data_IF_673118265009
#
_entry.id   IF_673118265009
#
_cell.length_a   1.000
_cell.length_b   1.000
_cell.length_c   1.000
_cell.angle_alpha   90.00
_cell.angle_beta   90.00
_cell.angle_gamma   90.00
#
_symmetry.space_group_name_H-M   'P 1'
#
loop_
_entity.id
_entity.type
_entity.pdbx_description
1 polymer ?
#
# COMPACT_ATOMS: atom_id res chain seq x y z
N UNK A 1 -16.38 -21.40 -6.41
CA UNK A 1 -15.91 -20.05 -5.44
C UNK A 1 -15.23 -18.73 -6.89
N UNK A 2 -16.22 -17.95 -6.48
CA UNK A 2 -15.30 -17.06 -7.32
C UNK A 2 -15.26 -15.93 -6.53
N UNK A 3 -13.10 -16.15 -7.43
CA UNK A 3 -12.24 -15.53 -6.12
C UNK A 3 -12.41 -14.09 -6.56
N UNK A 4 -11.66 -13.14 -5.89
CA UNK A 4 -12.18 -11.74 -5.63
C UNK A 4 -10.91 -11.21 -6.38
N UNK A 5 -10.81 -10.58 -7.41
CA UNK A 5 -9.86 -9.82 -8.18
C UNK A 5 -8.81 -8.94 -7.75
N UNK A 6 -7.24 -8.77 -7.42
CA UNK A 6 -6.68 -8.15 -7.02
C UNK A 6 -7.28 -6.59 -7.00
N UNK A 7 -7.85 -6.16 -7.67
CA UNK A 7 -8.48 -5.09 -7.45
C UNK A 7 -9.57 -4.51 -6.53
N UNK A 8 -10.49 -5.75 -6.62
CA UNK A 8 -11.94 -6.14 -5.63
C UNK A 8 -11.06 -6.07 -4.30
N UNK A 9 -9.97 -6.69 -4.28
CA UNK A 9 -9.20 -7.05 -2.56
C UNK A 9 -8.80 -5.55 -1.81
N UNK A 10 -8.44 -4.77 -3.03
CA UNK A 10 -7.85 -3.55 -3.01
C UNK A 10 -8.82 -1.93 -2.44
N UNK A 11 -10.14 -2.40 -3.26
CA UNK A 11 -11.65 -2.02 -2.84
C UNK A 11 -12.19 -2.24 -1.62
N UNK A 12 -12.19 -3.73 -1.18
CA UNK A 12 -12.38 -3.76 0.10
C UNK A 12 -11.78 -3.77 0.95
N UNK A 13 -10.36 -3.46 1.37
CA UNK A 13 -9.06 -2.99 1.90
C UNK A 13 -9.78 -1.61 2.19
N UNK A 14 -10.31 -1.06 1.43
CA UNK A 14 -10.45 0.50 1.27
C UNK A 14 -11.92 0.49 1.98
N UNK A 15 -12.88 0.05 1.97
CA UNK A 15 -13.96 -0.06 2.70
C UNK A 15 -13.71 -0.14 3.49
N UNK A 16 -13.24 -1.07 4.53
CA UNK A 16 -12.91 -1.94 5.51
C UNK A 16 -12.61 -0.64 6.38
N UNK A 17 -11.45 0.59 5.95
CA UNK A 17 -10.50 1.31 6.55
C UNK A 17 -11.80 2.35 6.21
N UNK A 18 -12.80 2.88 5.64
CA UNK A 18 -13.32 3.93 5.40
C UNK A 18 -14.52 3.79 7.09
N UNK A 19 -15.42 2.26 6.80
CA UNK A 19 -15.95 1.66 7.91
C UNK A 19 -15.02 1.92 9.14
N UNK A 20 -14.16 1.96 9.84
CA UNK A 20 -13.19 1.64 10.30
C UNK A 20 -13.38 3.19 10.75
N UNK A 21 -13.05 3.91 10.09
CA UNK A 21 -12.57 5.74 10.51
C UNK A 21 -14.22 6.04 11.05
N UNK A 22 -15.27 5.56 10.09
CA UNK A 22 -16.60 6.28 10.66
C UNK A 22 -16.95 5.38 11.94
N UNK A 23 -16.29 4.45 12.50
CA UNK A 23 -16.86 4.09 13.25
C UNK A 23 -18.31 3.13 13.08
N UNK A 24 -18.42 3.17 11.75
CA UNK A 24 -19.82 2.15 10.96
C UNK A 24 -19.28 0.63 11.06
N UNK A 25 -20.06 -0.23 10.88
CA UNK A 25 -20.26 -2.08 10.96
C UNK A 25 -20.01 -2.13 9.47
N UNK A 26 -19.07 -2.32 8.79
CA UNK A 26 -19.15 -3.01 7.48
C UNK A 26 -19.60 -4.11 6.86
N UNK A 27 -20.97 -4.47 5.79
CA UNK A 27 -21.36 -5.66 5.75
C UNK A 27 -21.02 -6.22 4.91
N UNK A 28 -21.03 -7.85 5.30
CA UNK A 28 -20.27 -8.76 4.62
C UNK A 28 -19.98 -8.04 2.94
N UNK A 29 -18.15 -8.24 2.84
CA UNK A 29 -18.13 -8.19 1.75
C UNK A 29 -17.83 -9.37 0.77
N UNK A 30 -17.98 -9.31 -0.27
CA UNK A 30 -18.15 -10.85 -1.35
C UNK A 30 -17.47 -9.97 -2.66
N UNK A 31 -17.03 -11.16 -3.52
CA UNK A 31 -16.72 -10.93 -4.86
C UNK A 31 -17.78 -10.09 -5.84
N UNK A 32 -19.01 -10.58 -5.26
CA UNK A 32 -20.05 -10.16 -5.89
C UNK A 32 -20.97 -8.59 -5.84
N UNK A 33 -20.20 -8.18 -4.70
CA UNK A 33 -20.95 -6.95 -3.82
C UNK A 33 -19.61 -5.90 -4.29
N UNK A 34 -19.02 -5.98 -3.76
CA UNK A 34 -17.36 -5.28 -3.50
C UNK A 34 -17.43 -3.50 -4.52
N UNK A 35 -17.67 -4.19 -5.39
CA UNK A 35 -17.60 -3.07 -6.49
C UNK A 35 -18.73 -2.03 -6.79
N UNK A 36 -19.67 -3.15 -6.25
CA UNK A 36 -21.05 -1.70 -5.76
C UNK A 36 -20.68 -1.27 -4.43
N UNK A 37 -20.51 -1.74 -3.60
CA UNK A 37 -20.44 -0.91 -2.26
C UNK A 37 -19.08 0.32 -2.60
N UNK A 38 -18.00 -0.31 -2.71
CA UNK A 38 -16.78 0.60 -3.53
C UNK A 38 -17.06 2.43 -4.15
N UNK A 39 -18.19 1.53 -5.07
CA UNK A 39 -18.76 2.70 -5.98
C UNK A 39 -19.58 3.71 -5.16
N UNK A 40 -20.65 3.02 -4.14
CA UNK A 40 -21.26 3.79 -3.32
C UNK A 40 -20.68 5.07 -2.74
N UNK A 41 -19.46 4.42 -2.04
CA UNK A 41 -18.22 5.27 -1.15
C UNK A 41 -17.71 5.98 -1.91
N UNK A 42 -17.83 5.78 -3.09
CA UNK A 42 -17.59 6.71 -4.10
C UNK A 42 -18.68 8.01 -4.38
N UNK A 43 -19.44 7.58 -4.58
CA UNK A 43 -20.97 8.55 -4.86
C UNK A 43 -21.24 9.52 -3.80
N UNK A 44 -20.79 8.70 -2.33
CA UNK A 44 -20.78 9.78 -1.15
C UNK A 44 -19.58 10.78 -1.18
N UNK A 45 -18.54 10.62 -1.91
CA UNK A 45 -17.83 11.54 -1.74
C UNK A 45 -16.46 10.84 -0.52
N UNK A 46 -17.02 9.71 -0.07
CA UNK A 46 -15.89 9.23 1.27
C UNK A 46 -14.93 8.50 1.30
N UNK A 47 -14.36 8.28 0.12
CA UNK A 47 -13.19 7.23 -0.64
C UNK A 47 -12.33 7.62 -0.42
N UNK A 48 -11.91 9.12 -0.68
CA UNK A 48 -10.40 9.20 -1.01
C UNK A 48 -9.31 9.52 -0.20
N UNK A 49 -9.54 9.79 1.24
CA UNK A 49 -8.63 9.46 2.39
C UNK A 49 -8.53 8.22 2.67
N UNK A 50 -9.60 6.94 2.72
CA UNK A 50 -9.35 5.65 2.89
C UNK A 50 -8.54 5.09 1.51
N UNK A 51 -8.65 5.60 0.16
CA UNK A 51 -7.91 5.09 -0.74
C UNK A 51 -7.12 5.18 -0.87
N UNK A 52 -6.11 6.63 -0.35
CA UNK A 52 -5.08 7.16 -0.21
C UNK A 52 -4.13 6.47 0.59
N UNK A 53 -4.99 6.16 2.29
CA UNK A 53 -3.95 5.75 3.07
C UNK A 53 -3.62 3.77 2.28
N UNK A 54 -4.53 3.40 1.60
CA UNK A 54 -5.02 1.73 1.19
C UNK A 54 -2.82 1.98 -0.13
N UNK A 55 -3.47 3.05 -0.59
CA UNK A 55 -2.48 3.68 -1.56
C UNK A 55 -1.28 3.58 -1.15
N UNK A 56 -0.80 4.28 -0.18
CA UNK A 56 0.61 4.56 0.51
C UNK A 56 0.91 3.37 1.48
N UNK A 57 -0.03 2.65 1.83
CA UNK A 57 0.36 1.64 2.94
C UNK A 57 1.15 0.50 2.54
N UNK A 58 1.47 0.12 1.30
CA UNK A 58 2.19 -0.75 0.70
C UNK A 58 3.77 -0.97 1.25
N UNK A 59 4.27 -2.17 1.14
CA UNK A 59 5.75 -2.58 1.61
C UNK A 59 6.60 -2.19 0.00
N UNK A 60 7.78 -2.05 -0.38
CA UNK A 60 8.64 -2.03 -1.10
C UNK A 60 9.00 -3.54 -1.20
N UNK A 61 8.61 -4.12 -2.79
CA UNK A 61 8.81 -5.51 -2.45
C UNK A 61 10.32 -5.71 -3.44
N UNK A 62 10.64 -4.80 -3.81
CA UNK A 62 12.07 -4.65 -5.28
C UNK A 62 11.29 -6.00 -6.14
N UNK A 63 10.60 -6.03 -6.50
CA UNK A 63 9.83 -6.29 -7.95
C UNK A 63 10.27 -5.34 -8.54
N UNK A 64 10.70 -5.28 -10.35
CA UNK A 64 10.43 -4.93 -11.41
C UNK A 64 9.79 -4.88 -11.93
N UNK A 65 8.43 -3.96 -12.40
CA UNK A 65 7.09 -4.09 -13.79
C UNK A 65 7.56 -3.35 -14.42
N UNK A 66 7.49 -3.18 -16.08
CA UNK A 66 7.03 -2.35 -17.13
C UNK A 66 5.81 -1.69 -17.13
N UNK A 67 6.43 -0.18 -16.45
CA UNK A 67 5.25 0.93 -16.79
C UNK A 67 5.24 1.66 -17.31
N UNK A 68 3.56 2.55 -18.15
CA UNK A 68 4.07 3.50 -19.17
C UNK A 68 5.03 4.39 -18.99
N UNK A 69 5.67 4.16 -20.17
CA UNK A 69 7.04 5.65 -20.07
C UNK A 69 6.60 6.71 -19.94
N UNK A 70 4.94 7.25 -20.63
CA UNK A 70 4.26 8.66 -20.33
C UNK A 70 4.14 9.07 -19.15
N UNK A 71 4.10 8.15 -17.96
CA UNK A 71 3.56 8.29 -16.61
C UNK A 71 5.15 8.45 -15.69
N UNK A 72 6.06 7.31 -16.03
CA UNK A 72 7.29 7.13 -15.08
C UNK A 72 8.03 8.71 -16.11
N UNK A 73 8.12 9.37 -16.65
CA UNK A 73 9.16 10.62 -17.15
C UNK A 73 8.68 11.52 -15.49
N UNK A 74 7.61 11.67 -15.54
CA UNK A 74 6.42 12.43 -14.86
C UNK A 74 6.51 12.23 -12.86
N UNK A 75 6.83 10.86 -12.67
CA UNK A 75 6.66 10.65 -11.43
C UNK A 75 7.49 9.21 -11.00
N UNK A 76 8.05 9.26 -9.84
CA UNK A 76 8.53 8.00 -9.02
C UNK A 76 7.90 7.07 -8.60
N UNK A 77 8.12 5.91 -9.45
CA UNK A 77 7.41 4.74 -8.71
C UNK A 77 8.16 3.50 -7.86
N UNK A 78 7.59 2.82 -7.44
CA UNK A 78 8.05 1.81 -6.29
C UNK A 78 6.98 0.77 -6.76
N UNK A 79 7.44 -0.44 -6.82
CA UNK A 79 6.27 -1.86 -6.91
C UNK A 79 6.31 -1.95 -5.22
N UNK A 80 4.98 -1.90 -4.97
CA UNK A 80 4.76 -2.44 -3.68
C UNK A 80 3.44 -3.10 -3.64
N UNK A 81 3.40 -3.99 -2.03
CA UNK A 81 2.52 -4.70 -1.69
C UNK A 81 1.83 -4.85 0.10
N UNK A 82 1.03 -5.07 0.39
CA UNK A 82 -0.01 -5.21 1.48
C UNK A 82 -0.70 -6.58 1.61
N UNK A 83 -1.23 -7.15 2.45
CA UNK A 83 -1.51 -7.68 2.82
C UNK A 83 -3.34 -7.83 3.03
N UNK A 84 -4.41 -8.43 2.13
CA UNK A 84 -5.70 -7.90 1.93
C UNK A 84 -6.08 -8.78 3.44
N UNK A 85 -7.90 -7.67 3.36
CA UNK A 85 -8.59 -8.71 4.56
C UNK A 85 -8.90 -10.09 4.58
N UNK A 86 -8.35 -11.10 3.42
CA UNK A 86 -8.72 -12.38 3.18
C UNK A 86 -7.40 -12.87 3.41
N UNK A 87 -6.43 -11.82 3.93
CA UNK A 87 -4.94 -12.77 3.74
C UNK A 87 -4.68 -13.04 2.83
N UNK A 88 -4.84 -12.99 1.59
CA UNK A 88 -3.65 -12.88 0.52
C UNK A 88 -2.95 -11.61 0.46
N UNK A 89 -2.05 -12.08 -0.81
CA UNK A 89 -0.90 -10.50 -0.62
C UNK A 89 -1.07 -9.86 -2.06
N UNK A 90 -1.64 -8.55 -1.83
CA UNK A 90 -1.61 -7.93 -3.56
C UNK A 90 -0.65 -7.14 -3.90
N UNK A 91 0.17 -6.43 -4.86
CA UNK A 91 0.79 -5.46 -5.09
C UNK A 91 0.30 -4.71 -6.56
N UNK A 92 0.98 -3.74 -5.87
CA UNK A 92 0.47 -2.45 -6.91
C UNK A 92 1.73 -1.56 -7.65
N UNK A 93 1.97 -0.63 -8.23
CA UNK A 93 2.34 0.26 -8.90
C UNK A 93 2.28 1.45 -7.78
N UNK A 94 2.86 1.95 -6.87
CA UNK A 94 2.95 3.03 -6.10
C UNK A 94 3.60 4.40 -7.14
N UNK A 95 2.85 5.00 -7.26
CA UNK A 95 3.24 6.62 -8.07
C UNK A 95 3.58 7.46 -6.89
N UNK A 96 4.49 8.08 -6.59
CA UNK A 96 4.66 9.34 -5.94
C UNK A 96 5.42 10.72 -6.83
N UNK A 97 6.03 11.16 -5.99
CA UNK A 97 6.42 12.44 -6.07
C UNK A 97 6.02 13.27 -7.44
N UNK A 98 6.10 13.88 -8.15
CA UNK A 98 5.92 14.80 -9.48
C UNK A 98 6.17 16.20 -8.70
N UNK A 99 6.29 17.42 -9.63
CA UNK A 99 6.92 18.74 -8.64
C UNK A 99 5.50 19.21 -8.39
N UNK A 100 5.49 20.70 -8.47
CA UNK A 100 4.57 21.38 -7.24
C UNK A 100 3.23 21.46 -8.24
N UNK A 101 2.77 20.48 -9.48
CA UNK A 101 1.45 20.38 -9.76
C UNK A 101 1.23 19.24 -10.45
N UNK A 102 2.03 17.89 -9.47
CA UNK A 102 1.94 16.94 -9.73
C UNK A 102 0.96 15.68 -8.59
N UNK A 103 -0.05 14.91 -9.36
CA UNK A 103 -0.93 14.70 -8.97
C UNK A 103 -1.12 12.85 -8.72
N UNK A 104 -0.30 12.49 -8.26
CA UNK A 104 0.26 10.86 -7.90
C UNK A 104 -0.84 10.25 -7.97
N UNK A 105 -1.70 10.49 -6.66
CA UNK A 105 -3.05 9.84 -6.26
C UNK A 105 -4.28 10.15 -7.17
N UNK A 106 -4.02 10.59 -8.45
CA UNK A 106 -4.93 10.37 -9.90
C UNK A 106 -4.54 9.49 -10.36
N UNK A 107 -3.36 8.91 -10.61
CA UNK A 107 -3.08 7.90 -11.59
C UNK A 107 -3.43 6.30 -11.21
N UNK A 108 -4.01 5.98 -12.09
CA UNK A 108 -5.20 4.68 -11.80
C UNK A 108 -3.81 3.49 -11.33
N UNK A 109 -4.27 3.06 -10.48
CA UNK A 109 -3.42 1.93 -9.67
C UNK A 109 -4.16 0.50 -9.45
N UNK A 110 -5.09 0.61 -9.18
CA UNK A 110 -5.89 -0.68 -8.81
C UNK A 110 -6.29 -1.24 -9.68
N UNK A 111 -7.01 -0.79 -10.78
CA UNK A 111 -6.64 -1.75 -12.42
C UNK A 111 -5.73 -2.40 -12.24
N UNK A 112 -4.55 -1.84 -11.94
CA UNK A 112 -2.98 -2.77 -12.11
C UNK A 112 -2.67 -3.47 -11.25
N UNK A 113 -3.58 -3.67 -10.21
CA UNK A 113 -3.21 -4.43 -9.00
C UNK A 113 -2.68 -5.77 -9.46
N UNK A 114 -1.88 -6.63 -8.57
CA UNK A 114 -1.71 -8.10 -8.91
C UNK A 114 -1.71 -8.95 -7.51
N UNK A 115 -1.46 -10.19 -8.07
CA UNK A 115 -1.32 -11.17 -6.83
C UNK A 115 0.10 -11.46 -6.86
N UNK A 116 0.64 -11.50 -5.21
CA UNK A 116 1.92 -11.79 -5.09
C UNK A 116 2.48 -12.81 -4.25
N UNK A 117 2.96 -13.30 -4.22
CA UNK A 117 3.40 -14.52 -2.69
C UNK A 117 4.65 -13.82 -1.83
N UNK A 118 3.75 -14.08 -0.58
CA UNK A 118 4.67 -13.59 0.70
C UNK A 118 5.26 -14.52 0.72
N UNK A 119 6.76 -14.76 1.22
CA UNK A 119 7.72 -15.55 2.32
C UNK A 119 8.07 -14.62 3.13
N UNK A 120 8.25 -15.22 4.30
CA UNK A 120 9.03 -13.85 5.70
C UNK A 120 10.09 -15.22 6.02
N UNK A 121 11.46 -14.44 5.85
CA UNK A 121 12.79 -15.33 6.99
C UNK A 121 13.38 -14.33 7.46
N UNK A 122 13.59 -15.07 8.92
CA UNK A 122 14.28 -13.97 9.86
C UNK A 122 15.69 -14.43 9.36
N UNK A 123 16.20 -13.14 9.28
CA UNK A 123 17.79 -12.98 9.44
C UNK A 123 18.42 -12.24 10.62
N UNK A 124 19.34 -13.36 11.51
CA UNK A 124 20.22 -12.38 12.32
C UNK A 124 21.14 -11.26 12.16
N UNK A 125 21.01 -10.35 12.59
CA UNK A 125 21.46 -8.82 12.11
C UNK A 125 23.23 -9.20 13.74
N UNK A 126 23.95 -9.05 13.24
CA UNK A 126 25.37 -8.46 14.50
C UNK A 126 26.07 -7.54 13.97
N UNK A 127 25.68 -6.73 14.89
CA UNK A 127 25.98 -4.90 14.85
C UNK A 127 27.20 -5.09 15.92
N UNK A 128 28.45 -4.51 15.44
CA UNK A 128 29.08 -4.66 16.18
C UNK A 128 29.15 -2.81 16.63
N UNK A 129 29.38 -2.53 17.75
CA UNK A 129 29.35 -1.02 18.58
C UNK A 129 30.98 -0.98 19.32
N UNK A 130 31.99 -0.33 18.68
CA UNK A 130 32.96 0.36 19.55
C UNK A 130 32.83 1.42 20.04
N UNK A 131 33.67 1.48 21.29
CA UNK A 131 33.38 2.82 22.02
C UNK A 131 34.69 3.03 22.41
N UNK A 132 35.43 4.50 22.54
CA UNK A 132 36.54 4.59 23.15
C UNK A 132 36.52 4.27 24.47
N UNK A 133 37.77 4.37 25.41
CA UNK A 133 37.25 4.09 26.79
C UNK A 133 37.47 6.08 27.23
N UNK A 134 37.01 5.61 28.44
CA UNK A 134 36.47 7.29 28.55
C UNK A 134 38.03 8.04 29.27
N UNK A 135 37.98 9.00 29.27
CA UNK A 135 39.02 9.91 29.56
C UNK A 135 39.92 10.01 31.12
N UNK A 136 40.40 9.10 31.20
CA UNK A 136 41.10 9.32 32.79
C UNK A 136 40.44 10.43 33.15
N UNK A 137 40.33 10.94 34.52
CA UNK A 137 40.73 12.15 34.95
C UNK A 137 42.01 12.59 35.31
N UNK A 138 42.48 14.20 34.81
CA UNK A 138 43.46 14.54 34.92
C UNK A 138 43.92 14.64 36.34
N UNK A 139 45.39 13.81 36.78
CA UNK A 139 45.89 14.08 37.97
C UNK A 139 46.34 15.40 38.24
N UNK A 140 45.41 15.91 39.51
CA UNK A 140 45.82 17.24 39.40
C UNK A 140 47.53 17.52 40.36
#
# INVERSE_FOLDING_TARGET
>A
MTTMTPEQKLKWATLQLAARWAKQELAPVTANNVDQLYDALVAEDGHWDARNEVRCSGIETGLTRSVPYMIARHYDHAEVAAKMPDGSWVGWTYWHGGGKHGEPSAVEWMSEAYEVNHRAEPKTIMVDIFTLPEAAPAQQ
#
